data_IF_413005060951
#
_entry.id   IF_413005060951
#
_cell.length_a   1.000
_cell.length_b   1.000
_cell.length_c   1.000
_cell.angle_alpha   90.00
_cell.angle_beta   90.00
_cell.angle_gamma   90.00
#
_symmetry.space_group_name_H-M   'P 1'
#
loop_
_entity.id
_entity.type
_entity.pdbx_description
1 polymer ?
#
# COMPACT_ATOMS: atom_id res chain seq x y z
N UNK A 1 13.45 -24.78 -7.44
CA UNK A 1 12.27 -24.61 -8.99
C UNK A 1 12.01 -23.45 -9.37
N UNK A 2 12.68 -23.01 -10.63
CA UNK A 2 12.46 -21.58 -11.31
C UNK A 2 10.94 -21.92 -11.86
N UNK A 3 10.12 -21.49 -10.89
CA UNK A 3 8.68 -21.06 -11.23
C UNK A 3 8.65 -19.88 -12.67
N UNK A 4 7.82 -20.63 -13.43
CA UNK A 4 7.83 -19.17 -14.60
C UNK A 4 6.86 -18.68 -14.06
N UNK A 5 7.00 -17.26 -13.95
CA UNK A 5 6.48 -15.94 -13.53
C UNK A 5 4.89 -16.53 -14.64
N UNK A 6 4.06 -16.12 -14.45
CA UNK A 6 2.67 -16.45 -15.24
C UNK A 6 1.98 -15.10 -15.81
N UNK A 7 1.44 -14.31 -16.82
CA UNK A 7 0.98 -13.04 -17.24
C UNK A 7 -0.12 -12.76 -16.34
N UNK A 8 0.27 -11.37 -15.86
CA UNK A 8 -0.92 -10.33 -14.90
C UNK A 8 -0.37 -9.10 -14.78
N UNK A 9 -1.06 -8.45 -14.02
CA UNK A 9 -0.64 -8.17 -12.81
C UNK A 9 0.08 -7.79 -11.57
N UNK A 10 0.90 -7.75 -11.04
CA UNK A 10 1.69 -8.04 -10.13
C UNK A 10 1.98 -7.12 -8.74
N UNK A 11 0.80 -7.06 -7.68
CA UNK A 11 0.89 -6.24 -6.46
C UNK A 11 2.35 -6.65 -5.58
N UNK A 12 3.12 -5.85 -5.78
CA UNK A 12 4.48 -6.21 -5.41
C UNK A 12 4.27 -5.58 -4.09
N UNK A 13 4.62 -5.50 -3.02
CA UNK A 13 4.69 -4.80 -1.35
C UNK A 13 6.78 -4.08 -1.60
N UNK A 14 7.41 -2.80 -0.94
CA UNK A 14 7.96 -2.58 -1.13
C UNK A 14 8.30 -2.09 0.42
N UNK A 15 9.77 -1.69 1.00
CA UNK A 15 10.04 -1.35 2.25
C UNK A 15 9.90 -0.24 2.81
N UNK A 16 9.28 -0.03 4.58
CA UNK A 16 8.72 0.70 4.61
C UNK A 16 9.53 1.50 5.73
N UNK A 17 10.66 1.20 5.24
CA UNK A 17 12.15 2.32 5.93
C UNK A 17 13.05 0.95 5.97
N UNK A 18 13.39 0.02 6.20
CA UNK A 18 14.53 -1.13 6.02
C UNK A 18 14.49 -1.43 4.20
N UNK A 19 15.53 -1.23 3.83
CA UNK A 19 15.36 -2.02 2.58
C UNK A 19 15.82 -3.32 2.56
N UNK A 20 15.73 -4.10 3.40
CA UNK A 20 15.77 -5.33 3.77
C UNK A 20 15.02 -6.26 3.64
N UNK A 21 13.68 -5.37 4.28
CA UNK A 21 12.56 -5.98 4.35
C UNK A 21 12.09 -6.89 3.28
N UNK A 22 12.30 -6.10 2.29
CA UNK A 22 12.27 -6.65 1.25
C UNK A 22 11.84 -7.96 0.72
N UNK A 23 10.98 -8.99 -0.25
CA UNK A 23 11.50 -10.15 0.34
C UNK A 23 11.82 -10.57 -1.21
N UNK A 24 12.59 -11.95 -1.24
CA UNK A 24 13.36 -12.11 -2.44
C UNK A 24 13.03 -12.59 -3.52
N UNK A 25 11.56 -12.97 -3.48
CA UNK A 25 10.62 -13.38 -3.99
C UNK A 25 10.04 -11.97 -5.12
N UNK A 26 10.11 -10.83 -3.96
CA UNK A 26 9.83 -9.51 -4.68
C UNK A 26 10.73 -9.47 -5.57
N UNK A 27 11.55 -9.29 -5.40
CA UNK A 27 13.14 -8.74 -5.79
C UNK A 27 13.26 -9.58 -7.16
N UNK A 28 13.13 -10.83 -7.09
CA UNK A 28 12.97 -11.77 -8.46
C UNK A 28 11.63 -11.48 -9.57
N UNK A 29 10.63 -10.95 -8.67
CA UNK A 29 9.75 -10.55 -9.66
C UNK A 29 10.00 -9.32 -10.28
N UNK A 30 10.07 -8.25 -9.49
CA UNK A 30 10.17 -7.21 -10.47
C UNK A 30 11.77 -7.72 -11.93
N UNK A 31 12.42 -8.27 -10.78
CA UNK A 31 13.54 -8.16 -12.38
C UNK A 31 12.98 -9.28 -13.94
N UNK A 32 11.47 -9.34 -13.82
CA UNK A 32 10.95 -10.10 -14.59
C UNK A 32 9.98 -9.47 -15.17
N UNK A 33 9.75 -8.70 -14.90
CA UNK A 33 8.81 -7.81 -15.08
C UNK A 33 8.89 -6.74 -16.20
N UNK A 34 7.79 -6.68 -17.34
CA UNK A 34 8.12 -5.82 -18.77
C UNK A 34 8.33 -4.52 -17.84
N UNK A 35 7.36 -3.76 -17.72
CA UNK A 35 7.24 -2.63 -16.84
C UNK A 35 6.66 -2.65 -15.48
N UNK A 36 7.18 -1.55 -14.58
CA UNK A 36 6.35 -1.44 -13.26
C UNK A 36 5.94 0.19 -13.03
N UNK A 37 4.95 -0.10 -12.78
CA UNK A 37 4.00 0.96 -12.06
C UNK A 37 4.67 1.65 -11.01
N UNK A 38 4.93 3.01 -10.80
CA UNK A 38 5.53 3.39 -9.19
C UNK A 38 4.65 4.74 -8.85
N UNK A 39 4.25 4.96 -8.21
CA UNK A 39 3.71 5.76 -7.29
C UNK A 39 4.52 7.27 -7.42
N UNK A 40 5.98 6.79 -6.63
CA UNK A 40 6.75 8.10 -7.00
C UNK A 40 8.04 7.28 -7.89
N UNK A 41 8.29 7.78 -9.02
CA UNK A 41 9.16 7.31 -9.91
C UNK A 41 10.74 7.08 -9.46
N UNK A 42 10.71 8.33 -8.60
CA UNK A 42 11.70 8.72 -7.62
C UNK A 42 12.28 7.96 -6.88
N UNK A 43 11.24 7.25 -5.70
CA UNK A 43 11.76 6.75 -4.80
C UNK A 43 11.60 5.35 -4.91
N UNK A 44 11.10 4.50 -6.30
CA UNK A 44 10.86 3.34 -6.64
C UNK A 44 12.23 3.45 -7.33
N UNK A 45 12.88 4.40 -8.07
CA UNK A 45 14.51 4.05 -8.74
C UNK A 45 15.33 3.91 -8.02
N UNK A 46 15.13 4.57 -6.49
CA UNK A 46 16.63 4.17 -5.47
C UNK A 46 16.54 2.72 -5.02
N UNK A 47 15.12 2.06 -5.35
CA UNK A 47 14.76 0.32 -4.79
C UNK A 47 15.53 -0.02 -5.59
N UNK A 48 15.12 0.03 -7.11
CA UNK A 48 15.40 -0.65 -8.15
C UNK A 48 16.80 -0.58 -8.13
N UNK A 49 17.45 0.52 -8.10
CA UNK A 49 19.03 0.76 -8.21
C UNK A 49 19.89 -0.35 -7.03
N UNK A 50 19.67 -0.41 -5.62
CA UNK A 50 19.92 -0.78 -4.54
C UNK A 50 19.88 -2.46 -5.32
N UNK A 51 18.65 -3.01 -5.37
CA UNK A 51 18.94 -4.70 -5.64
C UNK A 51 19.76 -4.86 -7.37
N UNK A 52 19.74 -3.91 -8.16
CA UNK A 52 20.25 -4.17 -9.62
C UNK A 52 19.16 -4.74 -9.96
N UNK A 53 18.06 -3.91 -10.40
CA UNK A 53 17.29 -3.95 -11.33
C UNK A 53 16.57 -3.29 -12.28
N UNK A 54 16.54 -3.51 -13.42
CA UNK A 54 17.40 -2.63 -14.42
C UNK A 54 15.89 -2.85 -15.23
N UNK A 55 14.32 -2.62 -15.18
CA UNK A 55 12.75 -2.28 -15.95
C UNK A 55 12.45 -0.92 -15.55
N UNK A 56 12.01 -0.71 -17.26
CA UNK A 56 11.18 0.41 -17.24
C UNK A 56 10.63 0.70 -16.14
N UNK A 57 10.02 2.19 -15.78
CA UNK A 57 8.90 2.36 -14.81
C UNK A 57 8.04 3.51 -15.55
N UNK A 58 6.78 3.42 -14.68
CA UNK A 58 5.87 4.38 -15.47
C UNK A 58 5.13 5.09 -14.26
N UNK A 59 5.00 6.75 -14.22
CA UNK A 59 4.14 7.20 -12.73
C UNK A 59 2.94 6.39 -12.67
N UNK A 60 2.42 6.16 -12.01
CA UNK A 60 1.18 5.79 -11.51
C UNK A 60 0.12 5.82 -10.39
N UNK A 61 -0.08 7.43 -10.03
CA UNK A 61 -0.92 7.48 -8.64
C UNK A 61 -2.08 8.16 -8.98
N UNK A 62 -2.90 8.26 -7.67
CA UNK A 62 -4.30 8.88 -7.16
C UNK A 62 -4.57 9.96 -8.30
N UNK A 63 -3.56 10.97 -8.68
CA UNK A 63 -4.05 11.66 -9.68
C UNK A 63 -4.08 11.56 -11.14
N UNK A 64 -3.36 10.35 -11.81
CA UNK A 64 -3.43 10.12 -12.84
C UNK A 64 -3.80 8.52 -13.29
N UNK A 65 -4.45 7.66 -12.07
CA UNK A 65 -4.54 6.44 -12.66
C UNK A 65 -5.83 6.22 -13.06
N UNK A 66 -7.32 7.05 -13.10
CA UNK A 66 -8.10 6.94 -13.72
C UNK A 66 -7.91 6.99 -15.30
N UNK A 67 -6.93 7.90 -15.71
CA UNK A 67 -6.39 7.97 -16.89
C UNK A 67 -5.51 7.56 -17.40
N UNK A 68 -5.20 6.45 -17.03
CA UNK A 68 -4.24 5.18 -17.03
C UNK A 68 -5.08 4.29 -16.90
N UNK A 69 -5.28 3.55 -16.23
CA UNK A 69 -5.69 2.52 -16.25
C UNK A 69 -6.52 1.96 -17.66
N UNK A 70 -7.41 2.69 -17.95
CA UNK A 70 -7.97 2.00 -19.79
C UNK A 70 -6.99 1.96 -20.80
N UNK A 71 -5.52 2.57 -20.50
CA UNK A 71 -4.52 2.56 -21.80
C UNK A 71 -3.88 1.47 -20.77
N UNK A 72 -3.68 0.89 -19.70
CA UNK A 72 -3.09 -0.08 -19.63
C UNK A 72 -3.62 -1.29 -19.71
N UNK A 73 -5.14 -1.38 -19.84
CA UNK A 73 -5.79 -2.64 -19.99
C UNK A 73 -5.50 -2.56 -21.15
N UNK A 74 -5.70 -2.03 -22.02
CA UNK A 74 -5.22 -2.49 -23.70
C UNK A 74 -3.58 -2.86 -24.01
N UNK A 75 -3.12 -2.69 -22.66
CA UNK A 75 -1.43 -3.29 -23.00
C UNK A 75 -1.18 -4.13 -22.51
N UNK A 76 -2.35 -5.13 -22.00
CA UNK A 76 -1.24 -6.22 -21.67
C UNK A 76 -1.73 -7.98 -22.94
N UNK A 77 -2.50 -7.39 -23.90
CA UNK A 77 -1.94 -7.58 -25.48
C UNK A 77 -0.72 -7.62 -25.81
N UNK A 78 0.12 -6.39 -25.31
CA UNK A 78 1.30 -6.41 -26.02
C UNK A 78 2.58 -6.81 -24.96
N UNK A 79 2.04 -6.50 -23.44
CA UNK A 79 2.47 -6.78 -22.34
C UNK A 79 2.00 -7.74 -21.46
N UNK A 80 2.77 -8.40 -21.07
CA UNK A 80 2.38 -9.72 -20.08
C UNK A 80 2.46 -9.92 -18.37
N UNK A 81 3.22 -8.65 -18.21
CA UNK A 81 3.73 -9.01 -16.73
C UNK A 81 4.04 -7.76 -16.50
N UNK A 82 3.36 -6.67 -15.34
CA UNK A 82 3.19 -5.61 -14.86
C UNK A 82 2.89 -5.75 -13.62
N UNK A 83 4.42 -5.11 -12.91
CA UNK A 83 3.75 -4.53 -11.21
C UNK A 83 3.69 -3.47 -11.04
N UNK A 84 3.05 -3.49 -9.78
CA UNK A 84 2.38 -1.95 -9.64
C UNK A 84 3.55 -2.20 -8.47
N UNK A 85 3.88 -1.19 -7.61
CA UNK A 85 4.86 -0.74 -5.93
C UNK A 85 4.07 0.41 -5.78
N UNK A 86 3.93 0.42 -4.65
CA UNK A 86 3.90 2.06 -3.91
C UNK A 86 4.98 2.68 -3.24
N UNK A 87 5.25 3.85 -2.96
CA UNK A 87 6.34 4.10 -2.44
C UNK A 87 6.51 3.38 -1.08
N UNK A 88 6.33 2.89 -0.20
CA UNK A 88 6.21 2.50 1.23
C UNK A 88 4.66 1.35 0.99
N UNK A 89 5.61 -0.06 1.37
CA UNK A 89 4.22 -1.08 1.84
C UNK A 89 3.77 -1.70 0.80
N UNK A 90 2.16 -2.08 0.78
CA UNK A 90 1.35 -2.75 -0.13
C UNK A 90 0.53 -1.84 -0.65
N UNK A 91 0.55 -2.07 -1.93
CA UNK A 91 0.21 -1.22 -3.03
C UNK A 91 -1.62 -1.45 -3.34
N UNK A 92 -2.12 -0.26 -3.25
CA UNK A 92 -3.58 -0.45 -3.07
C UNK A 92 -3.79 -0.67 -1.35
N UNK A 93 -3.65 -0.59 -0.38
CA UNK A 93 -3.98 0.06 0.86
C UNK A 93 -3.68 1.12 1.29
N UNK A 94 -4.23 2.02 1.46
CA UNK A 94 -4.10 3.25 1.68
C UNK A 94 -3.53 4.00 0.43
N UNK A 95 -3.24 3.61 -0.35
CA UNK A 95 -2.24 3.76 -2.06
C UNK A 95 -2.97 3.64 -2.81
N UNK A 96 -2.42 3.99 -4.40
CA UNK A 96 -3.14 4.00 -5.76
C UNK A 96 -3.22 2.35 -6.04
N UNK A 97 -4.05 1.98 -6.68
CA UNK A 97 -4.41 0.50 -7.21
C UNK A 97 -5.73 -0.18 -7.04
N UNK A 98 -6.40 0.14 -6.40
CA UNK A 98 -7.83 -0.37 -5.88
C UNK A 98 -8.71 0.02 -7.69
N UNK A 99 -8.39 1.06 -8.17
CA UNK A 99 -9.33 1.05 -9.49
C UNK A 99 -8.18 0.04 -10.45
N UNK A 100 -7.20 0.08 -10.85
CA UNK A 100 -6.76 -1.13 -11.99
C UNK A 100 -6.79 -3.11 -11.61
N UNK A 101 -6.60 -2.67 -10.37
CA UNK A 101 -7.23 -4.38 -9.20
C UNK A 101 -8.70 -4.21 -10.37
N UNK A 102 -9.42 -3.86 -9.69
CA UNK A 102 -10.56 -3.90 -10.29
C UNK A 102 -10.79 -3.92 -11.75
N UNK A 103 -10.51 -3.32 -12.30
CA UNK A 103 -10.66 -3.29 -13.82
C UNK A 103 -10.02 -4.44 -14.05
N UNK A 104 -8.73 -4.96 -13.85
CA UNK A 104 -8.21 -6.20 -14.33
C UNK A 104 -9.13 -7.22 -13.83
N UNK A 105 -9.42 -7.35 -12.73
CA UNK A 105 -10.84 -8.80 -12.42
C UNK A 105 -12.07 -8.50 -13.21
N UNK A 106 -12.23 -7.43 -13.64
CA UNK A 106 -13.65 -7.26 -14.89
C UNK A 106 -13.06 -7.44 -16.24
N UNK A 107 -12.14 -7.46 -16.43
CA UNK A 107 -11.37 -7.61 -17.88
C UNK A 107 -10.67 -9.36 -17.87
N UNK A 108 -10.84 -10.26 -16.85
CA UNK A 108 -10.42 -11.46 -16.73
C UNK A 108 -8.60 -11.18 -17.02
N UNK A 109 -8.16 -10.29 -16.23
CA UNK A 109 -6.80 -9.79 -16.58
C UNK A 109 -6.35 -10.80 -15.07
N UNK A 110 -5.38 -11.97 -14.75
CA UNK A 110 -5.22 -11.98 -13.85
C UNK A 110 -4.36 -11.05 -12.93
N UNK A 111 -4.43 -11.21 -11.57
CA UNK A 111 -3.83 -10.30 -10.65
C UNK A 111 -3.12 -11.18 -9.81
N UNK A 112 -1.76 -11.07 -9.09
CA UNK A 112 -1.09 -11.52 -8.86
C UNK A 112 -0.37 -10.95 -6.93
N UNK A 113 -0.78 -10.91 -6.02
CA UNK A 113 -0.64 -10.54 -4.39
C UNK A 113 0.51 -11.14 -4.14
N UNK A 114 1.61 -10.54 -3.79
CA UNK A 114 3.12 -10.72 -3.37
C UNK A 114 2.67 -10.30 -1.72
N UNK A 115 2.69 -11.32 -0.79
CA UNK A 115 3.12 -10.99 0.74
C UNK A 115 4.89 -10.21 0.70
N UNK A 116 4.57 -9.02 1.81
CA UNK A 116 5.97 -8.31 1.78
C UNK A 116 5.31 -7.61 2.89
N UNK A 117 5.92 -6.35 3.18
CA UNK A 117 6.30 -5.22 4.71
C UNK A 117 5.09 -4.81 3.97
N UNK A 118 4.61 -4.12 5.33
CA UNK A 118 3.41 -3.29 5.90
C UNK A 118 3.69 -2.83 6.97
N UNK A 119 2.96 -1.32 7.27
CA UNK A 119 3.45 -1.19 9.07
C UNK A 119 1.65 -1.55 9.52
N UNK A 120 1.01 -1.64 9.05
CA UNK A 120 0.07 -2.38 9.57
C UNK A 120 -0.15 -3.71 10.67
N UNK A 121 0.59 -4.39 10.14
CA UNK A 121 0.91 -5.63 11.24
C UNK A 121 1.76 -5.70 12.32
N UNK A 122 2.80 -5.62 11.88
CA UNK A 122 3.71 -4.86 12.60
C UNK A 122 3.30 -4.03 14.57
N UNK A 123 2.21 -3.19 13.68
CA UNK A 123 2.15 -2.29 14.66
C UNK A 123 1.00 -2.89 15.46
N UNK A 124 0.01 -3.50 15.37
CA UNK A 124 -0.99 -4.18 15.83
C UNK A 124 -0.64 -5.45 16.54
N UNK A 125 0.65 -6.05 16.13
CA UNK A 125 1.60 -7.19 16.81
C UNK A 125 2.17 -6.51 17.70
N UNK A 126 2.59 -5.15 17.85
CA UNK A 126 3.08 -4.85 19.00
C UNK A 126 2.24 -4.11 20.27
N UNK A 127 1.15 -3.71 19.71
CA UNK A 127 0.61 -2.95 20.54
C UNK A 127 -0.25 -3.37 21.57
N UNK A 128 0.28 -4.92 21.94
CA UNK A 128 -0.53 -5.60 23.11
C UNK A 128 -1.95 -5.22 23.22
N UNK A 129 -3.12 -5.05 22.67
CA UNK A 129 -4.60 -4.36 21.76
C UNK A 129 -5.13 -6.24 21.67
N UNK A 130 -5.93 -6.02 22.26
CA UNK A 130 -7.01 -7.44 21.17
C UNK A 130 -6.45 -7.22 19.59
N UNK A 131 -5.82 -8.29 18.64
CA UNK A 131 -5.63 -8.27 17.36
C UNK A 131 -6.64 -9.57 16.53
N UNK A 132 -7.43 -10.37 17.25
CA UNK A 132 -8.23 -11.27 16.72
C UNK A 132 -9.45 -10.63 15.82
N UNK A 133 -9.52 -9.34 16.14
CA UNK A 133 -10.40 -8.89 15.14
C UNK A 133 -10.30 -7.29 15.15
N UNK A 134 -10.21 -6.83 14.59
CA UNK A 134 -9.24 -5.63 14.25
C UNK A 134 -10.35 -4.39 13.20
N UNK A 135 -10.05 -3.09 13.04
CA UNK A 135 -10.67 -2.20 11.75
C UNK A 135 -9.52 -1.43 11.38
N UNK A 136 -9.16 -1.41 10.29
CA UNK A 136 -8.26 -0.42 9.48
C UNK A 136 -9.26 0.89 9.05
N UNK A 137 -8.33 1.39 9.38
CA UNK A 137 -9.55 3.26 8.76
C UNK A 137 -8.62 3.62 7.93
N UNK A 138 -7.11 3.56 7.58
CA UNK A 138 -5.89 4.39 6.73
C UNK A 138 -6.50 5.25 7.29
N UNK A 139 -5.72 6.47 6.47
CA UNK A 139 -5.76 7.79 6.28
C UNK A 139 -6.99 8.59 6.86
N UNK A 140 -7.06 9.20 7.79
CA UNK A 140 -8.09 10.05 8.41
C UNK A 140 -8.51 11.46 7.69
N UNK A 141 -9.75 11.73 6.91
CA UNK A 141 -10.11 12.82 6.20
C UNK A 141 -8.96 13.74 6.54
N UNK A 142 -8.80 15.03 5.85
CA UNK A 142 -7.64 15.97 6.36
C UNK A 142 -8.59 17.65 6.81
N UNK A 143 -9.92 17.03 6.14
CA UNK A 143 -11.02 18.35 7.01
C UNK A 143 -12.15 18.26 6.25
N UNK A 144 -12.75 18.16 5.18
CA UNK A 144 -14.13 17.84 5.23
C UNK A 144 -14.57 16.05 5.54
N UNK A 145 -15.56 15.92 6.16
CA UNK A 145 -15.59 14.41 6.49
C UNK A 145 -14.67 13.73 7.49
N UNK A 146 -14.08 14.76 7.89
CA UNK A 146 -13.15 14.15 9.22
C UNK A 146 -13.94 13.97 10.63
N UNK A 147 -14.69 14.97 10.65
CA UNK A 147 -15.00 14.95 12.25
C UNK A 147 -16.20 13.48 11.85
N UNK A 148 -17.04 13.64 10.98
CA UNK A 148 -18.00 12.70 10.84
C UNK A 148 -17.58 11.04 11.08
N UNK A 149 -15.96 11.31 10.37
CA UNK A 149 -15.43 9.99 10.50
C UNK A 149 -14.71 9.61 12.30
N UNK A 150 -14.46 10.48 12.79
CA UNK A 150 -14.39 10.62 14.21
C UNK A 150 -15.43 10.15 15.22
N UNK A 151 -16.43 10.60 14.62
CA UNK A 151 -17.39 10.32 15.44
C UNK A 151 -18.24 8.92 15.02
N UNK A 152 -18.29 8.54 14.10
CA UNK A 152 -18.21 6.91 13.58
C UNK A 152 -17.21 5.96 14.56
N UNK A 153 -16.02 6.72 14.41
CA UNK A 153 -15.30 5.26 15.52
C UNK A 153 -15.39 5.32 17.01
N UNK A 154 -16.01 6.57 17.65
CA UNK A 154 -16.66 6.37 18.82
C UNK A 154 -17.97 5.05 19.50
N UNK A 155 -18.13 4.52 18.20
CA UNK A 155 -19.44 3.56 18.45
C UNK A 155 -18.31 1.93 18.04
N UNK A 156 -17.15 2.25 17.41
CA UNK A 156 -16.59 0.96 17.61
C UNK A 156 -15.63 0.43 18.48
N UNK A 157 -15.83 -0.95 18.93
CA UNK A 157 -15.53 -1.69 20.08
C UNK A 157 -14.42 -2.32 19.29
N UNK A 158 -13.71 -2.74 18.71
CA UNK A 158 -12.44 -3.79 17.78
C UNK A 158 -11.72 -2.24 18.29
N UNK A 159 -10.49 -3.41 18.26
CA UNK A 159 -9.06 -2.25 18.16
C UNK A 159 -8.83 -1.62 16.58
N UNK A 160 -8.71 -0.29 16.59
CA UNK A 160 -8.83 0.37 15.61
C UNK A 160 -7.37 0.93 15.00
N UNK A 161 -7.30 0.64 13.68
CA UNK A 161 -5.30 1.11 13.28
C UNK A 161 -5.87 1.98 12.04
N UNK A 162 -4.78 3.47 12.25
CA UNK A 162 -4.95 4.20 11.84
C UNK A 162 -3.83 4.41 11.29
N UNK A 163 -3.14 5.37 9.95
CA UNK A 163 -2.15 5.39 9.24
C UNK A 163 -2.25 6.74 9.61
N UNK A 164 -1.13 7.67 9.66
CA UNK A 164 -1.35 9.84 9.77
C UNK A 164 0.36 9.56 9.76
N UNK A 165 0.36 10.70 8.88
CA UNK A 165 1.53 11.61 8.76
C UNK A 165 2.57 12.31 10.33
N UNK A 166 3.59 11.93 10.39
CA UNK A 166 4.51 12.63 11.66
C UNK A 166 3.82 13.96 12.05
N UNK A 167 3.82 14.73 11.18
CA UNK A 167 3.66 16.25 11.23
C UNK A 167 2.29 16.15 12.10
N UNK A 168 1.14 15.12 11.59
CA UNK A 168 -0.11 15.31 12.26
C UNK A 168 0.08 15.06 13.75
N UNK A 169 0.34 13.51 13.54
CA UNK A 169 0.06 12.92 14.79
C UNK A 169 -0.24 13.36 16.04
N UNK A 170 0.52 14.16 16.73
CA UNK A 170 -0.08 14.75 17.85
C UNK A 170 -1.10 15.66 17.98
N UNK A 171 -1.63 16.11 16.95
CA UNK A 171 -3.18 16.92 16.52
C UNK A 171 -4.04 15.51 16.64
N UNK A 172 -3.98 14.90 15.67
CA UNK A 172 -4.95 13.46 15.69
C UNK A 172 -4.78 12.96 16.83
N UNK A 173 -4.10 12.59 17.88
CA UNK A 173 -3.94 11.63 18.93
C UNK A 173 -5.00 12.26 20.18
N UNK A 174 -4.79 14.05 19.73
CA UNK A 174 -5.31 14.84 20.71
C UNK A 174 -7.03 14.80 20.25
N UNK A 175 -7.35 14.62 19.13
CA UNK A 175 -8.58 14.83 18.32
C UNK A 175 -9.15 13.52 19.09
N UNK A 176 -8.42 12.42 19.34
CA UNK A 176 -9.07 11.19 19.16
C UNK A 176 -9.06 11.00 20.58
N UNK A 177 -8.43 11.75 21.29
CA UNK A 177 -8.35 11.05 22.90
C UNK A 177 -9.60 12.28 23.05
N UNK A 178 -10.38 13.39 22.92
CA UNK A 178 -10.97 14.18 23.15
C UNK A 178 -12.58 13.58 22.75
N UNK A 179 -12.78 12.61 21.52
CA UNK A 179 -13.57 11.98 21.22
C UNK A 179 -14.21 10.30 21.77
N UNK A 180 -13.05 9.82 21.85
CA UNK A 180 -13.08 9.05 22.32
C UNK A 180 -12.68 8.34 23.85
N UNK A 181 -11.90 8.99 24.27
CA UNK A 181 -12.03 9.94 26.13
C UNK A 181 -10.59 9.48 26.35
N UNK A 182 -10.27 8.39 27.50
CA UNK A 182 -9.23 8.00 27.92
C UNK A 182 -8.43 6.37 26.87
N UNK A 183 -7.73 6.79 25.93
CA UNK A 183 -7.39 6.02 24.99
C UNK A 183 -6.18 4.75 25.69
N UNK A 184 -6.53 3.63 25.14
CA UNK A 184 -4.66 2.93 25.28
C UNK A 184 -4.52 2.89 23.99
N UNK A 185 -3.36 3.46 24.02
CA UNK A 185 -2.68 3.31 22.29
C UNK A 185 -1.65 3.37 22.48
N UNK A 186 -0.58 2.90 20.97
CA UNK A 186 0.63 2.20 20.57
C UNK A 186 0.96 3.41 19.29
N UNK A 187 2.34 4.06 19.76
CA UNK A 187 2.62 4.64 18.18
C UNK A 187 3.67 3.85 17.69
N UNK A 188 3.90 3.29 16.42
CA UNK A 188 4.98 2.70 15.46
C UNK A 188 5.40 3.71 15.12
N UNK A 189 6.43 4.36 14.32
CA UNK A 189 7.15 5.00 13.62
C UNK A 189 7.71 4.52 12.60
N UNK A 190 7.46 4.11 11.38
CA UNK A 190 8.39 3.85 10.61
C UNK A 190 9.31 4.89 10.05
N UNK A 191 10.65 4.51 10.51
CA UNK A 191 12.03 4.76 10.39
C UNK A 191 12.43 5.09 8.71
#
# INVERSE_FOLDING_TARGET
EKKNILTGLYLVPTPIGNLSDITLRAIETLKKMDYILAEDTRVTSKLLKFYDINVKMRSFNLNNEHKLVPKILSEFDRYSKIALVSDAGSPSISDPGFLIVRECVKNNITVHALPGPTALIPAISLSGLPANRFVFEGFLPHKKGRQKRVDELIEEKRTIVIYEAPHRLIKTLSELSNALGCLLYTSDAAD
#
